data_IF_175010694201
#
_entry.id   IF_175010694201
#
_cell.length_a   1.000
_cell.length_b   1.000
_cell.length_c   1.000
_cell.angle_alpha   90.00
_cell.angle_beta   90.00
_cell.angle_gamma   90.00
#
_symmetry.space_group_name_H-M   'P 1'
#
loop_
_entity.id
_entity.type
_entity.pdbx_description
1 polymer ?
#
# COMPACT_ATOMS: atom_id res chain seq x y z
N UNK A 1 -28.10 7.07 17.04
CA UNK A 1 -26.73 6.81 17.35
C UNK A 1 -26.07 6.58 15.95
N UNK A 2 -27.13 6.26 15.40
CA UNK A 2 -26.77 5.57 13.40
C UNK A 2 -25.44 6.97 12.96
N UNK A 3 -25.91 8.05 13.18
CA UNK A 3 -24.99 8.69 12.40
C UNK A 3 -23.41 9.35 12.97
N UNK A 4 -22.77 8.39 14.05
CA UNK A 4 -21.68 8.68 14.87
C UNK A 4 -21.11 7.45 14.25
N UNK A 5 -21.57 6.30 13.67
CA UNK A 5 -21.07 4.47 13.20
C UNK A 5 -20.94 5.28 11.79
N UNK A 6 -21.34 5.81 11.15
CA UNK A 6 -21.23 6.52 9.78
C UNK A 6 -19.91 7.02 9.65
N UNK A 7 -20.23 8.26 10.31
CA UNK A 7 -18.56 9.14 10.43
C UNK A 7 -17.16 8.07 10.94
N UNK A 8 -17.64 6.99 11.60
CA UNK A 8 -16.17 6.48 12.38
C UNK A 8 -16.17 5.60 10.70
N UNK A 9 -16.65 4.83 10.56
CA UNK A 9 -16.54 3.86 9.28
C UNK A 9 -16.16 4.82 7.93
N UNK A 10 -16.23 5.67 7.66
CA UNK A 10 -15.88 6.93 6.82
C UNK A 10 -14.68 7.06 7.12
N UNK A 11 -14.13 7.38 8.63
CA UNK A 11 -13.04 7.78 9.18
C UNK A 11 -11.90 6.97 8.39
N UNK A 12 -12.37 5.72 8.98
CA UNK A 12 -11.88 3.98 9.12
C UNK A 12 -11.49 3.71 7.55
N UNK A 13 -12.52 3.96 6.66
CA UNK A 13 -12.16 4.19 5.18
C UNK A 13 -11.49 4.77 4.41
N UNK A 14 -11.54 5.86 4.87
CA UNK A 14 -10.24 7.45 4.38
C UNK A 14 -9.11 6.98 5.41
N UNK A 15 -9.00 6.57 5.87
CA UNK A 15 -7.47 6.82 7.13
C UNK A 15 -6.64 4.88 6.05
N UNK A 16 -7.47 4.07 5.61
CA UNK A 16 -6.92 2.55 4.64
C UNK A 16 -6.81 3.48 3.28
N UNK A 17 -7.48 4.15 3.03
CA UNK A 17 -7.68 4.33 1.86
C UNK A 17 -6.10 5.19 1.56
N UNK A 18 -5.52 6.24 2.27
CA UNK A 18 -4.24 6.82 2.56
C UNK A 18 -3.48 6.31 2.75
N UNK A 19 -3.36 5.10 3.30
CA UNK A 19 -2.09 4.29 4.01
C UNK A 19 -2.12 3.48 2.86
N UNK A 20 -3.19 2.77 1.93
CA UNK A 20 -2.83 2.49 0.32
C UNK A 20 -2.16 3.41 -0.53
N UNK A 21 -2.50 4.60 -0.57
CA UNK A 21 -2.15 5.47 -1.74
C UNK A 21 -0.52 5.93 -1.23
N UNK A 22 -0.38 6.05 0.29
CA UNK A 22 1.40 5.94 0.58
C UNK A 22 1.86 4.38 0.27
N UNK A 23 1.58 3.18 0.64
CA UNK A 23 2.38 2.29 0.19
C UNK A 23 2.77 1.94 -1.73
N UNK A 24 1.77 2.58 -2.23
CA UNK A 24 1.88 3.20 -3.58
C UNK A 24 2.46 3.92 -4.03
N UNK A 25 3.17 4.38 -3.72
CA UNK A 25 4.17 5.99 -3.79
C UNK A 25 5.52 5.11 -2.88
N UNK A 26 5.87 4.20 -2.01
CA UNK A 26 6.64 3.45 -1.69
C UNK A 26 7.10 2.23 -2.66
N UNK A 27 5.99 1.48 -3.20
CA UNK A 27 6.35 1.00 -4.35
C UNK A 27 6.91 1.42 -5.45
N UNK A 28 6.26 2.10 -6.23
CA UNK A 28 6.88 2.83 -7.26
C UNK A 28 8.42 3.95 -7.20
N UNK A 29 8.72 4.23 -5.35
CA UNK A 29 9.89 4.32 -4.64
C UNK A 29 11.08 3.39 -4.35
N UNK A 30 10.27 2.47 -4.19
CA UNK A 30 11.33 0.90 -4.28
C UNK A 30 11.81 0.41 -5.82
N UNK A 31 10.97 0.82 -6.53
CA UNK A 31 11.42 0.13 -8.28
C UNK A 31 12.78 0.91 -8.95
N UNK A 32 12.02 2.44 -8.76
CA UNK A 32 13.54 3.35 -8.96
C UNK A 32 14.62 3.31 -8.12
N UNK A 33 14.41 2.72 -6.95
CA UNK A 33 15.91 2.21 -6.36
C UNK A 33 16.37 0.83 -6.45
N UNK A 34 15.67 -0.35 -6.77
CA UNK A 34 16.02 -1.39 -7.23
C UNK A 34 16.93 -1.35 -8.46
N UNK A 35 16.94 -0.03 -9.83
CA UNK A 35 17.61 -0.06 -10.71
C UNK A 35 19.23 0.03 -10.00
N UNK A 36 19.44 0.57 -8.47
CA UNK A 36 20.61 1.16 -8.30
C UNK A 36 21.18 -0.21 -7.24
N UNK A 37 22.48 -0.64 -7.73
CA UNK A 37 23.17 -1.53 -6.76
C UNK A 37 24.04 -0.78 -5.76
N UNK A 38 24.13 -0.11 -4.86
CA UNK A 38 25.51 0.27 -3.92
C UNK A 38 24.63 0.09 -3.00
N UNK A 39 25.64 0.42 -1.65
CA UNK A 39 25.55 0.07 -0.26
C UNK A 39 24.20 1.04 0.32
N UNK A 40 24.06 2.72 -0.44
CA UNK A 40 23.26 3.55 0.07
C UNK A 40 21.94 2.92 -0.75
N UNK A 41 22.05 2.20 -1.76
CA UNK A 41 20.66 2.13 -2.33
C UNK A 41 20.22 0.87 -1.35
N UNK A 42 20.82 -0.38 -0.96
CA UNK A 42 20.30 -1.65 -0.24
C UNK A 42 19.91 -0.80 1.00
N UNK A 43 20.43 0.32 1.67
CA UNK A 43 19.95 0.83 2.77
C UNK A 43 18.52 1.67 2.73
N UNK A 44 18.55 1.65 1.83
CA UNK A 44 16.96 2.83 1.32
C UNK A 44 16.10 1.65 0.77
N UNK A 45 16.40 0.58 0.13
CA UNK A 45 15.49 -0.65 -0.46
C UNK A 45 15.20 -1.31 1.18
N UNK A 46 15.85 -1.62 1.72
CA UNK A 46 15.45 -2.11 3.43
C UNK A 46 14.42 -0.74 3.94
N UNK A 47 14.82 0.13 4.14
CA UNK A 47 13.84 1.16 4.70
C UNK A 47 12.56 1.83 4.05
N UNK A 48 12.27 1.55 2.88
CA UNK A 48 11.12 1.34 1.86
C UNK A 48 10.08 0.03 2.49
N UNK A 49 10.96 -1.40 2.19
CA UNK A 49 10.47 -2.56 2.80
C UNK A 49 10.08 -2.75 4.57
N UNK A 50 10.53 -1.85 4.81
CA UNK A 50 10.11 -1.62 6.38
C UNK A 50 8.94 -0.70 6.57
N UNK A 51 8.78 -0.30 5.88
CA UNK A 51 7.82 1.14 6.14
C UNK A 51 6.48 0.36 5.13
N UNK A 52 6.80 0.09 4.60
CA UNK A 52 5.54 -1.03 3.75
C UNK A 52 5.04 -2.15 4.44
N UNK A 53 5.99 -3.05 5.48
CA UNK A 53 5.79 -3.87 6.18
C UNK A 53 4.51 -3.17 7.05
N UNK A 54 5.28 -2.26 7.81
CA UNK A 54 4.31 -1.69 8.83
C UNK A 54 2.60 -1.07 8.43
N UNK A 55 2.82 -0.46 7.37
CA UNK A 55 1.68 0.02 6.81
C UNK A 55 0.52 -1.16 6.26
N UNK A 56 1.00 -2.22 5.75
CA UNK A 56 0.84 -3.54 5.49
C UNK A 56 -0.39 -3.92 6.57
N UNK A 57 0.76 -3.93 7.64
CA UNK A 57 0.37 -4.63 9.06
C UNK A 57 -0.81 -3.81 9.74
N UNK A 58 -0.54 -2.71 9.43
CA UNK A 58 -1.87 -1.56 10.12
C UNK A 58 -3.12 -1.71 9.07
N UNK A 59 -2.47 -2.02 8.26
CA UNK A 59 -4.13 -2.00 7.40
C UNK A 59 -4.79 -3.89 7.73
N UNK A 60 -4.12 -4.60 8.08
CA UNK A 60 -4.72 -5.94 8.64
C UNK A 60 -4.65 -5.83 9.72
N UNK A 61 -4.47 -4.96 10.56
CA UNK A 61 -5.24 -4.59 11.94
C UNK A 61 -6.82 -4.00 11.92
N UNK A 62 -7.29 -3.50 10.86
CA UNK A 62 -8.42 -2.76 10.70
C UNK A 62 -9.70 -3.49 9.69
N UNK A 63 -8.46 -4.35 9.01
CA UNK A 63 -9.29 -5.04 7.84
C UNK A 63 -8.66 -6.54 7.62
N UNK A 64 -10.11 -7.44 7.39
CA UNK A 64 -9.52 -8.67 6.49
C UNK A 64 -8.60 -8.55 5.12
N UNK A 65 -7.91 -9.37 5.30
CA UNK A 65 -6.73 -9.80 3.75
C UNK A 65 -7.68 -9.51 2.40
N UNK A 66 -8.52 -9.74 2.14
CA UNK A 66 -9.48 -9.43 0.87
C UNK A 66 -9.84 -8.32 1.01
N UNK A 67 -10.71 -7.57 1.75
CA UNK A 67 -10.95 -5.78 1.98
C UNK A 67 -9.83 -5.50 1.60
N UNK A 68 -8.01 -5.56 1.99
CA UNK A 68 -6.96 -4.97 1.85
C UNK A 68 -6.31 -5.20 0.60
N UNK A 69 -6.76 -6.34 -0.16
CA UNK A 69 -6.35 -6.79 -1.36
C UNK A 69 -7.42 -5.91 -2.40
N UNK A 70 -8.63 -5.45 -2.17
CA UNK A 70 -9.68 -5.02 -2.92
C UNK A 70 -9.39 -3.54 -2.76
N UNK A 71 -9.30 -3.14 -1.54
CA UNK A 71 -8.74 -1.33 -1.78
C UNK A 71 -7.52 -1.61 -2.57
N UNK A 72 -6.37 -2.21 -2.10
CA UNK A 72 -5.23 -2.28 -2.73
C UNK A 72 -5.41 -1.40 -4.19
N UNK A 73 -6.00 -2.80 -5.12
CA UNK A 73 -6.56 -2.48 -6.36
C UNK A 73 -7.42 -1.16 -6.72
N UNK A 74 -7.67 -0.97 -6.26
CA UNK A 74 -8.77 0.20 -6.27
C UNK A 74 -7.87 1.49 -6.40
N UNK A 75 -7.17 1.37 -5.27
CA UNK A 75 -6.18 2.50 -4.76
C UNK A 75 -5.45 2.83 -5.77
N UNK A 76 -4.86 1.88 -6.71
CA UNK A 76 -3.63 1.59 -7.53
C UNK A 76 -4.36 2.54 -9.22
N UNK A 77 -5.72 2.34 -9.22
CA UNK A 77 -6.65 2.90 -10.25
C UNK A 77 -6.79 3.99 -10.23
N UNK A 78 -6.80 4.73 -8.84
CA UNK A 78 -7.25 5.93 -8.68
C UNK A 78 -5.51 6.95 -8.49
N UNK A 79 -4.49 6.49 -8.47
CA UNK A 79 -3.41 6.98 -8.35
C UNK A 79 -2.34 7.14 -9.67
N UNK A 80 -2.57 6.54 -10.49
CA UNK A 80 -1.88 7.05 -11.68
C UNK A 80 -2.79 6.61 -12.93
N UNK A 81 -2.52 7.50 -14.11
CA UNK A 81 -2.67 7.00 -15.06
C UNK A 81 -2.38 6.09 -16.11
N UNK A 82 -3.62 5.60 -17.06
CA UNK A 82 -3.84 4.04 -17.21
C UNK A 82 -2.79 3.12 -17.87
N UNK A 83 -1.34 3.92 -18.48
CA UNK A 83 -0.32 2.75 -18.84
C UNK A 83 0.25 1.85 -17.49
N UNK A 84 0.78 2.66 -16.49
CA UNK A 84 2.05 2.49 -15.25
C UNK A 84 1.16 1.96 -13.71
N UNK A 85 -0.57 2.06 -14.46
CA UNK A 85 -0.91 1.82 -13.39
C UNK A 85 -1.23 0.18 -12.85
N UNK A 86 -1.67 -0.64 -13.89
CA UNK A 86 -2.00 -1.86 -13.71
C UNK A 86 -0.82 -2.67 -13.16
N UNK A 87 0.64 -2.33 -13.45
CA UNK A 87 2.06 -2.74 -13.17
C UNK A 87 2.29 -2.94 -11.72
N UNK A 88 2.02 -1.10 -11.36
CA UNK A 88 2.16 -0.97 -9.90
C UNK A 88 0.92 -1.57 -9.14
N UNK A 89 -0.34 -1.80 -9.20
CA UNK A 89 -1.30 -2.32 -8.64
C UNK A 89 -0.86 -3.47 -8.32
N UNK A 90 -0.21 -4.76 -9.23
CA UNK A 90 -0.19 -6.07 -9.02
C UNK A 90 1.44 -6.35 -8.07
N UNK A 91 2.20 -4.91 -8.29
CA UNK A 91 3.52 -5.23 -7.58
C UNK A 91 2.53 -4.99 -6.35
N UNK A 92 2.04 -4.19 -6.33
CA UNK A 92 1.61 -4.02 -5.32
C UNK A 92 1.06 -4.81 -4.18
N UNK A 93 0.04 -5.83 -4.51
CA UNK A 93 -0.60 -6.86 -4.52
C UNK A 93 0.02 -8.01 -3.83
N UNK A 94 1.09 -8.01 -4.90
CA UNK A 94 2.42 -9.25 -4.35
C UNK A 94 3.01 -8.71 -3.76
N UNK A 95 3.37 -7.79 -2.87
CA UNK A 95 3.57 -7.11 -1.92
C UNK A 95 3.39 -7.23 -0.43
N UNK A 96 2.01 -7.17 -0.79
CA UNK A 96 1.21 -7.36 0.47
C UNK A 96 0.82 -9.09 0.70
N UNK A 97 1.16 -9.91 -0.09
CA UNK A 97 0.77 -11.20 -0.27
C UNK A 97 2.22 -11.96 0.60
N UNK A 98 3.29 -10.71 -0.11
CA UNK A 98 4.66 -11.35 0.61
C UNK A 98 4.33 -11.27 1.97
N UNK A 99 4.24 -10.28 2.54
CA UNK A 99 4.55 -9.85 4.02
C UNK A 99 3.60 -10.62 4.96
N UNK A 100 2.31 -10.90 3.91
CA UNK A 100 1.39 -11.84 4.87
C UNK A 100 1.49 -13.15 5.31
N UNK A 101 2.34 -13.86 4.22
CA UNK A 101 2.57 -15.29 4.16
C UNK A 101 3.89 -15.51 5.49
#
# INVERSE_FOLDING_TARGET
>A
MEALDLNKTDLRRTTSYQLHRLALLLVDRLDREQQRANLVAEVRKWRLRRRMRMIVSELLSRRSLDEVLSMAAASASDAHPQERSGELSRRYVEMIRSFHA
#
